data_IF_051862286447
#
_entry.id   IF_051862286447
#
_cell.length_a   1.000
_cell.length_b   1.000
_cell.length_c   1.000
_cell.angle_alpha   90.00
_cell.angle_beta   90.00
_cell.angle_gamma   90.00
#
_symmetry.space_group_name_H-M   'P 1'
#
loop_
_entity.id
_entity.type
_entity.pdbx_description
1 polymer ?
#
# COMPACT_ATOMS: atom_id res chain seq x y z
N UNK A 1 9.66 -33.38 10.65
CA UNK A 1 9.63 -32.42 11.44
C UNK A 1 9.78 -30.98 10.51
N UNK A 2 9.51 -29.77 10.67
CA UNK A 2 9.32 -28.78 10.42
C UNK A 2 11.14 -28.08 10.10
N UNK A 3 11.65 -27.72 8.96
CA UNK A 3 12.92 -27.20 8.58
C UNK A 3 12.71 -26.11 8.24
N UNK A 4 12.68 -25.01 8.64
CA UNK A 4 12.76 -23.63 8.31
C UNK A 4 13.85 -23.09 7.54
N UNK A 5 15.34 -23.82 7.76
CA UNK A 5 16.38 -23.36 7.33
C UNK A 5 16.65 -24.19 6.14
N UNK A 6 16.27 -25.49 5.59
CA UNK A 6 16.55 -26.88 5.14
C UNK A 6 15.36 -26.93 3.96
N UNK A 7 14.15 -26.52 4.57
CA UNK A 7 13.52 -26.81 3.44
C UNK A 7 12.39 -25.56 2.90
N UNK A 8 12.88 -25.02 1.66
CA UNK A 8 11.64 -24.16 1.41
C UNK A 8 10.33 -24.09 1.62
N UNK A 9 10.09 -24.98 1.11
CA UNK A 9 8.70 -25.56 0.91
C UNK A 9 8.11 -25.34 2.76
N UNK A 10 8.76 -25.98 3.37
CA UNK A 10 8.20 -25.50 5.09
C UNK A 10 8.18 -24.10 5.69
N UNK A 11 8.93 -23.36 5.09
CA UNK A 11 9.34 -22.08 5.19
C UNK A 11 8.09 -21.43 4.55
N UNK A 12 7.63 -21.87 3.26
CA UNK A 12 6.48 -20.64 2.52
C UNK A 12 5.40 -21.30 3.14
N UNK A 13 4.67 -23.01 3.52
CA UNK A 13 3.67 -23.46 4.01
C UNK A 13 3.35 -22.54 5.58
N UNK A 14 4.79 -22.25 6.45
CA UNK A 14 4.65 -21.59 7.50
C UNK A 14 3.63 -19.96 7.19
N UNK A 15 4.92 -19.78 6.73
CA UNK A 15 4.72 -18.31 5.81
C UNK A 15 2.90 -18.08 5.90
N UNK A 16 2.92 -19.01 4.78
CA UNK A 16 1.10 -18.84 4.14
C UNK A 16 0.07 -18.98 5.62
N UNK A 17 0.37 -19.81 6.48
CA UNK A 17 -0.37 -20.39 7.71
C UNK A 17 -0.48 -18.98 8.52
N UNK A 18 0.86 -18.52 9.03
CA UNK A 18 0.72 -17.37 9.80
C UNK A 18 -0.35 -16.26 9.16
N UNK A 19 -0.03 -15.70 7.60
CA UNK A 19 -0.58 -14.78 7.50
C UNK A 19 -1.97 -15.20 7.42
N UNK A 20 -2.41 -16.53 6.64
CA UNK A 20 -3.69 -17.07 7.03
C UNK A 20 -4.52 -16.38 8.32
N UNK A 21 -3.58 -16.62 9.69
CA UNK A 21 -4.01 -16.34 10.89
C UNK A 21 -4.24 -14.80 11.40
N UNK A 22 -3.21 -14.33 10.76
CA UNK A 22 -3.45 -13.09 10.68
C UNK A 22 -4.68 -12.22 9.92
N UNK A 23 -5.05 -12.95 9.56
CA UNK A 23 -6.80 -12.74 8.59
C UNK A 23 -6.93 -12.18 7.12
N UNK A 24 -5.85 -13.21 6.58
CA UNK A 24 -6.06 -13.24 5.24
C UNK A 24 -7.26 -13.67 4.59
N UNK A 25 -7.78 -13.09 3.45
CA UNK A 25 -9.52 -13.91 3.33
C UNK A 25 -9.08 -14.07 1.46
N UNK A 26 -8.69 -15.75 1.22
CA UNK A 26 -8.49 -16.01 0.18
C UNK A 26 -9.71 -15.27 -1.16
N UNK A 27 -8.81 -15.20 -2.20
CA UNK A 27 -9.75 -14.55 -3.53
C UNK A 27 -9.97 -13.34 -3.52
N UNK A 28 -10.04 -12.62 -2.17
CA UNK A 28 -10.03 -10.97 -2.08
C UNK A 28 -8.75 -10.31 -2.67
N UNK A 29 -9.00 -9.05 -3.29
CA UNK A 29 -8.14 -8.16 -3.36
C UNK A 29 -7.41 -7.22 -2.48
N UNK A 30 -6.02 -7.45 -2.64
CA UNK A 30 -5.34 -6.85 -1.83
C UNK A 30 -4.22 -5.28 -2.18
N UNK A 31 -4.53 -5.72 -3.79
CA UNK A 31 -3.48 -4.29 -4.22
C UNK A 31 -4.43 -3.66 -5.72
N UNK A 32 -4.98 -3.02 -5.88
CA UNK A 32 -5.56 -2.48 -7.12
C UNK A 32 -4.95 -1.76 -7.24
N UNK A 33 -4.26 -1.05 -8.76
CA UNK A 33 -3.73 0.33 -9.37
C UNK A 33 -5.31 1.45 -10.06
N UNK A 34 -5.37 1.95 -9.84
CA UNK A 34 -6.82 3.21 -10.10
C UNK A 34 -5.86 4.30 -10.79
N UNK A 35 -6.87 4.61 -11.61
CA UNK A 35 -6.63 6.01 -12.37
C UNK A 35 -7.33 6.71 -11.68
N UNK A 36 -7.18 8.21 -10.79
CA UNK A 36 -7.31 9.59 -10.25
C UNK A 36 -7.86 10.06 -11.45
N UNK A 37 -9.00 11.05 -10.97
CA UNK A 37 -9.49 12.39 -12.03
C UNK A 37 -8.26 13.37 -11.75
N UNK A 38 -8.51 14.34 -12.67
CA UNK A 38 -7.45 15.23 -12.50
C UNK A 38 -7.12 16.28 -11.90
N UNK A 39 -8.32 16.87 -11.27
CA UNK A 39 -8.69 17.33 -9.83
C UNK A 39 -8.76 16.91 -8.90
N UNK A 40 -8.33 15.18 -8.76
CA UNK A 40 -8.68 14.39 -7.26
C UNK A 40 -8.32 15.10 -6.20
N UNK A 41 -9.11 15.36 -5.11
CA UNK A 41 -8.44 15.40 -3.60
C UNK A 41 -7.61 14.33 -3.03
N UNK A 42 -6.69 15.06 -3.25
CA UNK A 42 -5.20 13.57 -3.03
C UNK A 42 -5.12 13.50 -1.66
N UNK A 43 -5.67 14.59 -0.74
CA UNK A 43 -5.65 14.51 0.88
C UNK A 43 -6.79 13.78 1.15
N UNK A 44 -7.69 13.03 0.63
CA UNK A 44 -8.46 11.43 0.69
C UNK A 44 -7.16 10.13 1.03
N UNK A 45 -5.95 10.69 0.45
CA UNK A 45 -5.06 9.20 0.61
C UNK A 45 -4.57 9.34 1.94
N UNK A 46 -4.01 7.91 2.13
CA UNK A 46 -3.59 7.80 3.82
C UNK A 46 -4.02 6.50 4.31
N UNK A 47 -3.67 6.20 5.44
CA UNK A 47 -4.37 5.55 6.36
C UNK A 47 -5.11 6.38 7.28
N UNK A 48 -5.81 5.55 7.35
CA UNK A 48 -7.15 5.86 8.07
C UNK A 48 -8.51 6.61 7.70
N UNK A 49 -7.68 7.24 6.42
CA UNK A 49 -8.89 7.69 5.39
C UNK A 49 -9.57 6.99 4.56
N UNK A 50 -9.40 5.62 4.57
CA UNK A 50 -10.54 4.55 3.31
C UNK A 50 -11.86 4.43 3.72
N UNK A 51 -12.05 3.67 2.79
CA UNK A 51 -13.94 3.58 2.51
C UNK A 51 -14.14 3.10 1.39
N UNK A 52 -15.71 2.45 0.93
CA UNK A 52 -16.16 1.24 0.44
C UNK A 52 -15.22 1.63 -1.55
N UNK A 53 -15.31 0.73 -1.81
CA UNK A 53 -15.07 0.64 -3.33
C UNK A 53 -16.03 1.54 -4.01
N UNK A 54 -17.39 1.64 -3.57
CA UNK A 54 -18.08 1.93 -4.42
C UNK A 54 -18.05 3.93 -3.91
N UNK A 55 -17.61 4.16 -2.78
CA UNK A 55 -17.64 5.75 -2.43
C UNK A 55 -16.37 6.35 -3.47
N UNK A 56 -15.09 5.65 -3.72
CA UNK A 56 -13.98 5.66 -3.78
C UNK A 56 -14.82 5.92 -5.86
N UNK A 57 -15.32 4.92 -6.24
CA UNK A 57 -15.49 5.23 -7.71
C UNK A 57 -16.72 6.64 -7.90
N UNK A 58 -17.62 6.61 -6.97
CA UNK A 58 -18.34 7.90 -7.18
C UNK A 58 -17.83 8.88 -6.94
N UNK A 59 -16.35 9.35 -6.11
CA UNK A 59 -15.36 10.30 -6.62
C UNK A 59 -14.86 10.15 -7.67
N UNK A 60 -14.93 9.47 -8.86
CA UNK A 60 -14.44 8.85 -10.10
C UNK A 60 -13.48 8.43 -9.56
N UNK A 61 -12.81 7.69 -9.25
CA UNK A 61 -11.98 6.80 -9.29
C UNK A 61 -12.08 5.48 -10.20
N UNK A 62 -11.02 5.10 -11.48
CA UNK A 62 -11.31 3.86 -12.09
C UNK A 62 -10.59 2.89 -11.81
N UNK A 63 -10.92 1.49 -11.71
CA UNK A 63 -9.41 0.38 -11.50
C UNK A 63 -9.38 0.37 -13.13
N UNK A 64 -7.81 0.21 -12.79
CA UNK A 64 -6.28 -0.05 -14.20
C UNK A 64 -6.61 -1.25 -14.74
N UNK A 65 -7.15 -2.13 -13.87
CA UNK A 65 -7.01 -3.55 -14.42
C UNK A 65 -8.44 -3.97 -14.87
N UNK A 66 -8.40 -5.03 -16.01
CA UNK A 66 -9.26 -5.37 -16.65
C UNK A 66 -10.27 -5.93 -14.88
N UNK A 67 -11.80 -5.89 -15.39
CA UNK A 67 -12.75 -6.50 -14.81
C UNK A 67 -12.29 -6.96 -13.72
N UNK A 68 -11.77 -7.04 -12.66
CA UNK A 68 -11.88 -8.08 -10.95
C UNK A 68 -13.33 -7.64 -10.83
N UNK A 69 -14.04 -8.85 -10.52
CA UNK A 69 -15.12 -8.53 -9.56
C UNK A 69 -15.01 -8.41 -8.42
N UNK A 70 -14.46 -7.26 -8.08
CA UNK A 70 -14.22 -7.05 -6.74
C UNK A 70 -15.69 -6.48 -5.80
N UNK A 71 -16.13 -6.66 -4.67
CA UNK A 71 -16.75 -6.48 -4.33
C UNK A 71 -17.31 -4.92 -3.47
N UNK A 72 -17.78 -4.28 -4.28
CA UNK A 72 -17.83 -2.54 -4.24
C UNK A 72 -18.18 -1.96 -2.76
N UNK A 73 -18.85 -2.88 -1.42
CA UNK A 73 -18.81 -2.65 -0.44
C UNK A 73 -17.35 -3.17 0.32
N UNK A 74 -16.25 -3.28 -0.08
CA UNK A 74 -15.33 -3.70 0.05
C UNK A 74 -14.48 -2.47 0.58
N UNK A 75 -13.99 -2.06 2.07
CA UNK A 75 -13.25 -1.51 2.79
C UNK A 75 -11.64 -0.98 2.04
N UNK A 76 -11.23 -0.27 1.53
CA UNK A 76 -10.32 0.31 1.20
C UNK A 76 -9.29 1.45 1.40
N UNK A 77 -8.17 1.66 1.21
CA UNK A 77 -7.64 2.87 1.55
C UNK A 77 -6.90 3.43 0.01
N UNK A 78 -7.09 4.58 -0.19
CA UNK A 78 -6.01 4.82 -1.70
C UNK A 78 -4.42 5.43 -0.64
N UNK A 79 -3.58 4.51 -1.20
CA UNK A 79 -2.12 4.71 -1.30
C UNK A 79 -1.48 5.30 -2.90
N UNK A 80 -0.95 6.55 -2.50
CA UNK A 80 0.06 7.40 -3.46
C UNK A 80 1.32 7.38 -2.84
N UNK A 81 2.31 6.04 -3.21
CA UNK A 81 3.53 5.55 -2.89
C UNK A 81 4.00 6.70 -3.21
N UNK A 82 4.40 7.20 -4.42
CA UNK A 82 5.06 8.26 -5.29
C UNK A 82 4.66 9.57 -5.24
N UNK A 83 3.96 10.09 -4.51
CA UNK A 83 3.15 11.31 -4.12
C UNK A 83 1.88 11.18 -5.36
N UNK A 84 1.35 12.21 -5.26
CA UNK A 84 -0.17 13.01 -5.83
C UNK A 84 -0.02 12.84 -7.57
N UNK A 85 1.30 12.69 -7.79
CA UNK A 85 1.56 12.82 -9.80
C UNK A 85 2.12 11.36 -10.24
N UNK A 86 2.28 10.46 -8.55
CA UNK A 86 2.78 8.80 -9.20
C UNK A 86 1.65 8.02 -9.39
N UNK A 87 2.35 6.45 -9.23
CA UNK A 87 1.03 5.94 -9.26
C UNK A 87 0.15 5.33 -8.36
N UNK A 88 -0.79 5.33 -8.29
CA UNK A 88 -2.43 5.22 -7.19
C UNK A 88 -2.71 3.76 -7.60
N UNK A 89 -3.13 3.46 -5.84
CA UNK A 89 -3.72 2.39 -5.74
C UNK A 89 -4.66 2.27 -4.57
N UNK A 90 -5.13 1.39 -4.45
CA UNK A 90 -6.43 0.78 -3.89
C UNK A 90 -6.18 -0.23 -2.99
N UNK A 91 -5.42 0.10 -1.64
CA UNK A 91 -4.89 -0.91 -0.44
C UNK A 91 -6.56 -1.75 0.26
N UNK A 92 -6.63 -2.94 0.21
CA UNK A 92 -7.88 -3.60 0.69
C UNK A 92 -6.93 -4.40 1.51
N UNK A 93 -8.12 -4.96 2.81
CA UNK A 93 -7.58 -5.89 3.75
C UNK A 93 -7.03 -6.85 3.99
N UNK A 94 -6.75 -7.62 2.58
CA UNK A 94 -5.32 -8.43 2.30
C UNK A 94 -3.87 -7.66 2.36
N UNK A 95 -3.91 -6.45 1.87
CA UNK A 95 -2.54 -5.56 2.22
C UNK A 95 -2.56 -5.29 3.19
N UNK A 96 -3.51 -4.87 4.09
CA UNK A 96 -3.12 -4.72 5.79
C UNK A 96 -2.71 -5.46 6.48
N UNK A 97 -2.97 -7.09 6.29
CA UNK A 97 -2.83 -7.99 6.88
C UNK A 97 -0.99 -7.97 6.38
N UNK A 98 -0.80 -8.19 5.57
CA UNK A 98 0.40 -8.22 4.86
C UNK A 98 1.65 -7.15 5.21
N UNK A 99 1.20 -5.91 5.47
CA UNK A 99 1.82 -4.95 6.03
C UNK A 99 2.32 -5.03 7.62
N UNK A 100 1.33 -5.76 8.15
CA UNK A 100 1.43 -6.01 9.38
C UNK A 100 2.54 -7.69 9.62
N UNK A 101 2.67 -8.19 8.31
CA UNK A 101 3.73 -9.64 8.70
C UNK A 101 4.84 -8.56 8.68
N UNK A 102 4.94 -7.59 7.73
CA UNK A 102 6.39 -7.21 7.31
C UNK A 102 7.03 -6.07 7.70
N UNK A 103 5.60 -5.28 8.24
CA UNK A 103 6.07 -3.46 8.96
C UNK A 103 6.97 -3.03 7.98
N UNK A 104 6.39 -2.77 6.80
CA UNK A 104 7.51 -2.08 5.60
C UNK A 104 6.53 -1.70 4.61
N UNK A 105 5.95 -0.65 4.29
CA UNK A 105 5.31 -0.26 3.45
C UNK A 105 5.49 -0.48 2.11
N UNK A 106 6.82 0.02 1.86
CA UNK A 106 7.78 -0.09 0.70
C UNK A 106 7.56 -1.75 -0.08
N UNK A 107 8.15 -2.31 0.94
CA UNK A 107 8.21 -3.88 0.66
C UNK A 107 6.87 -4.45 0.48
N UNK A 108 5.84 -4.07 1.30
CA UNK A 108 4.49 -4.51 1.05
C UNK A 108 4.22 -4.50 -0.33
N UNK A 109 3.91 -2.78 -0.75
CA UNK A 109 3.73 -2.24 -2.14
C UNK A 109 4.18 -3.25 -3.20
N UNK A 110 5.71 -3.31 -3.23
CA UNK A 110 6.18 -3.80 -4.11
C UNK A 110 6.18 -5.32 -4.07
N UNK A 111 5.99 -6.15 -3.04
CA UNK A 111 5.44 -7.23 -3.04
C UNK A 111 4.22 -8.25 -3.15
N UNK A 112 3.32 -7.22 -3.09
CA UNK A 112 2.17 -6.86 -3.88
C UNK A 112 2.04 -7.16 -5.71
N UNK A 113 2.80 -6.08 -6.09
CA UNK A 113 2.77 -5.40 -7.15
C UNK A 113 3.69 -6.46 -8.52
N UNK A 114 4.75 -7.58 -7.41
CA UNK A 114 5.33 -8.49 -8.21
C UNK A 114 4.33 -9.69 -8.09
N UNK A 115 3.84 -9.92 -6.97
CA UNK A 115 2.73 -11.06 -7.30
C UNK A 115 1.67 -11.00 -8.39
N UNK A 116 1.03 -9.85 -8.47
CA UNK A 116 0.39 -9.39 -9.60
C UNK A 116 1.07 -9.45 -10.87
N UNK A 117 2.55 -9.56 -10.61
CA UNK A 117 2.65 -9.59 -11.99
C UNK A 117 3.57 -10.99 -12.69
N UNK A 118 3.50 -11.48 -11.36
CA UNK A 118 3.69 -13.30 -11.74
C UNK A 118 2.36 -13.92 -12.08
N UNK A 119 1.28 -13.16 -11.70
CA UNK A 119 -0.17 -13.60 -12.33
C UNK A 119 -0.83 -13.03 -13.29
N UNK A 120 0.07 -12.15 -14.09
CA UNK A 120 -0.03 -11.74 -15.51
C UNK A 120 -0.80 -10.15 -15.51
N UNK A 121 -0.71 -9.87 -14.42
CA UNK A 121 -0.76 -8.26 -14.89
C UNK A 121 -0.05 -7.26 -15.41
N UNK A 122 -0.64 -6.41 -16.11
CA UNK A 122 0.29 -5.55 -16.80
C UNK A 122 1.12 -4.85 -15.46
N UNK A 123 2.10 -3.94 -15.88
CA UNK A 123 3.25 -2.97 -15.07
C UNK A 123 1.86 -1.72 -14.98
N UNK A 124 2.22 -1.38 -13.79
CA UNK A 124 1.68 -0.16 -13.61
C UNK A 124 2.17 1.22 -14.33
N UNK A 125 1.18 1.93 -14.71
CA UNK A 125 1.78 3.26 -15.19
C UNK A 125 2.56 4.11 -14.25
N UNK A 126 3.63 4.50 -14.94
CA UNK A 126 4.61 5.28 -13.68
C UNK A 126 4.07 6.71 -13.56
N UNK A 127 3.33 7.36 -14.25
CA UNK A 127 2.64 8.58 -14.55
C UNK A 127 4.33 9.52 -14.34
N UNK A 128 4.01 10.56 -13.83
CA UNK A 128 4.99 11.46 -13.45
C UNK A 128 5.40 11.88 -11.93
N UNK A 129 5.60 10.82 -11.11
CA UNK A 129 6.17 11.14 -9.60
C UNK A 129 6.78 12.47 -9.34
N UNK A 130 7.10 13.22 -7.89
CA UNK A 130 7.70 14.54 -7.49
C UNK A 130 8.89 13.60 -7.38
N UNK A 131 9.70 14.70 -7.35
CA UNK A 131 10.83 14.35 -6.89
C UNK A 131 11.38 13.63 -5.35
N UNK A 132 12.03 12.65 -5.14
CA UNK A 132 12.35 12.23 -3.58
C UNK A 132 13.26 12.88 -2.90
N UNK A 133 12.58 13.15 -1.80
CA UNK A 133 13.53 14.54 -1.20
C UNK A 133 14.65 13.29 -0.63
N UNK A 134 15.67 13.91 -0.39
CA UNK A 134 17.10 13.23 0.02
C UNK A 134 17.20 12.66 1.40
N UNK A 135 18.05 12.12 2.13
CA UNK A 135 17.72 12.09 3.39
C UNK A 135 17.73 13.16 4.27
N UNK A 136 18.54 14.11 4.19
CA UNK A 136 18.65 15.38 4.64
C UNK A 136 17.70 16.21 4.66
N UNK A 137 16.93 15.98 3.81
CA UNK A 137 15.95 16.35 3.37
C UNK A 137 14.63 16.26 4.01
N UNK A 138 14.42 14.92 4.25
CA UNK A 138 13.54 13.72 4.54
C UNK A 138 13.95 13.75 6.34
N UNK A 139 14.63 13.68 6.90
CA UNK A 139 14.80 14.01 8.58
C UNK A 139 14.45 15.60 8.65
N UNK A 140 14.84 16.50 8.10
CA UNK A 140 14.21 17.63 8.37
C UNK A 140 12.38 17.83 8.33
N UNK A 141 12.67 17.31 7.57
CA UNK A 141 10.51 17.13 7.24
C UNK A 141 9.88 16.07 8.78
N UNK A 142 10.84 15.13 8.60
CA UNK A 142 10.60 14.77 9.96
C UNK A 142 10.46 15.34 10.96
N UNK A 143 11.41 15.77 11.44
CA UNK A 143 11.46 17.36 12.71
C UNK A 143 10.30 17.80 12.48
N UNK A 144 10.37 18.57 11.93
CA UNK A 144 9.26 19.90 11.90
C UNK A 144 7.69 19.18 12.26
N UNK A 145 7.57 18.00 11.28
CA UNK A 145 5.90 17.46 11.26
C UNK A 145 6.08 16.78 12.81
N UNK A 146 6.90 16.54 13.68
CA UNK A 146 7.08 15.79 15.46
C UNK A 146 7.25 17.08 16.08
N UNK A 147 7.53 17.85 15.62
CA UNK A 147 7.58 19.26 16.35
C UNK A 147 6.20 20.31 16.27
N UNK A 148 5.18 19.70 15.36
CA UNK A 148 3.89 20.04 15.35
C UNK A 148 2.85 18.87 15.42
N UNK A 149 3.52 17.84 16.74
CA UNK A 149 2.55 16.81 16.98
C UNK A 149 2.23 15.47 16.73
N UNK A 150 2.59 15.52 15.20
CA UNK A 150 3.00 14.35 14.38
C UNK A 150 3.51 13.38 15.12
N UNK A 151 3.02 11.99 14.79
CA UNK A 151 3.35 10.62 15.02
C UNK A 151 4.47 10.14 13.44
N UNK A 152 5.92 10.20 13.76
CA UNK A 152 6.52 9.87 12.34
C UNK A 152 7.51 9.01 12.63
N UNK A 153 7.23 8.56 13.79
CA UNK A 153 8.18 7.22 14.24
C UNK A 153 9.63 7.43 14.26
N UNK A 154 10.21 7.12 13.91
CA UNK A 154 12.07 6.89 14.04
C UNK A 154 11.90 8.03 12.76
N UNK A 155 12.91 9.12 13.80
CA UNK A 155 13.93 10.30 12.68
C UNK A 155 14.96 9.42 11.96
N UNK A 156 14.44 8.72 10.61
CA UNK A 156 15.88 8.31 10.24
C UNK A 156 15.92 8.85 8.45
N UNK A 157 15.30 9.12 8.11
CA UNK A 157 15.41 10.21 6.83
C UNK A 157 14.75 8.65 5.91
N UNK A 158 13.66 7.84 6.18
CA UNK A 158 13.29 7.20 5.14
C UNK A 158 11.23 7.40 5.61
N UNK A 159 11.32 7.61 4.70
CA UNK A 159 9.78 7.46 4.25
C UNK A 159 8.21 6.42 4.44
N UNK A 160 8.75 6.47 5.57
CA UNK A 160 8.11 5.17 6.44
C UNK A 160 6.56 5.67 6.09
N UNK A 161 5.52 4.58 6.81
CA UNK A 161 3.74 4.74 6.68
C UNK A 161 3.57 5.49 8.13
N UNK A 162 3.88 6.06 9.50
CA UNK A 162 3.85 7.19 9.99
C UNK A 162 4.07 8.32 9.60
N UNK A 163 5.47 8.50 8.69
CA UNK A 163 6.02 9.71 8.32
C UNK A 163 4.49 10.02 6.80
N UNK A 164 4.17 9.39 6.20
CA UNK A 164 3.38 9.56 5.39
C UNK A 164 1.74 9.91 5.42
N UNK A 165 1.35 8.91 6.74
CA UNK A 165 0.32 9.48 7.61
C UNK A 165 0.55 10.86 8.06
N UNK A 166 1.15 11.76 8.62
CA UNK A 166 1.67 13.09 8.92
C UNK A 166 1.80 14.27 8.10
N UNK A 167 2.00 13.43 6.47
CA UNK A 167 2.21 14.27 5.69
C UNK A 167 0.40 14.98 4.85
#
# INVERSE_FOLDING_TARGET
QISLKETPEDAILTAANLINHMGWVKGEAWLEEVILPKDFYWELAGFGRGRALKDWENLGLKLRGEKLKIDKNLYSTLLLPQGKNGPAFLAFKNFEVYLKWNDSFIYTVTAAHLAKRLGGAKKYKHNNPSDILDIEQMIKLQNVLRSKGYDVGKVDGILGAKTRQAV
#
